data_IF_143248746211
#
_entry.id   IF_143248746211
#
_cell.length_a   1.000
_cell.length_b   1.000
_cell.length_c   1.000
_cell.angle_alpha   90.00
_cell.angle_beta   90.00
_cell.angle_gamma   90.00
#
_symmetry.space_group_name_H-M   'P 1'
#
loop_
_entity.id
_entity.type
_entity.pdbx_description
1 polymer ?
#
# COMPACT_ATOMS: atom_id res chain seq x y z
N UNK A 1 -20.37 -20.02 -16.93
CA UNK A 1 -21.18 -20.37 -15.65
C UNK A 1 -22.80 -20.96 -15.91
N UNK A 2 -23.09 -21.96 -15.08
CA UNK A 2 -24.15 -22.19 -15.14
C UNK A 2 -24.74 -21.28 -14.01
N UNK A 3 -26.16 -21.23 -14.24
CA UNK A 3 -26.63 -19.94 -13.80
C UNK A 3 -27.70 -20.92 -12.51
N UNK A 4 -27.68 -20.00 -11.11
CA UNK A 4 -28.59 -20.41 -9.84
C UNK A 4 -29.90 -20.66 -10.23
N UNK A 5 -30.70 -22.02 -9.81
CA UNK A 5 -32.08 -21.87 -9.86
C UNK A 5 -32.44 -21.02 -9.53
N UNK A 6 -33.74 -20.34 -9.08
CA UNK A 6 -34.24 -19.18 -8.67
C UNK A 6 -34.59 -19.66 -7.82
N UNK A 7 -34.19 -20.27 -6.38
CA UNK A 7 -34.83 -21.43 -5.40
C UNK A 7 -34.19 -20.76 -3.89
N UNK A 8 -33.81 -19.57 -3.40
CA UNK A 8 -33.22 -19.25 -2.57
C UNK A 8 -34.02 -18.23 -1.92
N UNK A 9 -35.10 -18.67 -0.94
CA UNK A 9 -36.17 -17.84 -0.48
C UNK A 9 -35.71 -16.66 0.32
N UNK A 10 -36.24 -14.93 0.27
CA UNK A 10 -36.11 -14.05 1.20
C UNK A 10 -34.82 -13.23 0.50
N UNK A 11 -34.92 -12.15 1.39
CA UNK A 11 -33.66 -10.92 1.22
C UNK A 11 -32.24 -11.51 0.52
N UNK A 12 -31.82 -12.73 1.22
CA UNK A 12 -30.48 -13.32 0.70
C UNK A 12 -30.47 -13.52 -0.27
N UNK A 13 -31.78 -14.29 -0.70
CA UNK A 13 -31.45 -15.09 -2.30
C UNK A 13 -31.71 -13.89 -3.47
N UNK A 14 -32.38 -12.72 -3.42
CA UNK A 14 -32.14 -11.76 -4.09
C UNK A 14 -31.10 -10.85 -4.02
N UNK A 15 -30.13 -10.83 -2.89
CA UNK A 15 -28.73 -10.37 -2.81
C UNK A 15 -27.87 -11.20 -3.64
N UNK A 16 -27.74 -12.56 -3.19
CA UNK A 16 -27.34 -13.31 -3.44
C UNK A 16 -27.06 -13.58 -5.21
N UNK A 17 -28.68 -13.32 -5.59
CA UNK A 17 -28.38 -13.71 -7.40
C UNK A 17 -28.35 -12.26 -8.07
N UNK A 18 -28.09 -10.90 -7.37
CA UNK A 18 -27.70 -9.84 -7.68
C UNK A 18 -26.16 -9.55 -7.54
N UNK A 19 -25.24 -10.27 -7.06
CA UNK A 19 -24.03 -10.40 -7.13
C UNK A 19 -23.86 -11.35 -7.93
N UNK A 20 -24.61 -12.20 -8.03
CA UNK A 20 -24.62 -13.30 -9.23
C UNK A 20 -24.17 -12.39 -10.51
N UNK A 21 -24.94 -11.40 -10.88
CA UNK A 21 -25.10 -11.29 -12.38
C UNK A 21 -24.02 -10.12 -12.08
N UNK A 22 -23.29 -9.81 -10.95
CA UNK A 22 -21.90 -8.21 -10.94
C UNK A 22 -20.57 -9.61 -11.13
N UNK A 23 -20.43 -10.49 -10.93
CA UNK A 23 -19.36 -11.66 -11.15
C UNK A 23 -19.75 -12.18 -12.52
N UNK A 24 -21.18 -12.25 -13.11
CA UNK A 24 -21.20 -12.42 -14.57
C UNK A 24 -20.48 -10.80 -15.25
N UNK A 25 -20.81 -10.32 -14.87
CA UNK A 25 -20.01 -8.61 -15.95
C UNK A 25 -19.11 -8.65 -15.47
N UNK A 26 -18.38 -8.70 -14.67
CA UNK A 26 -16.95 -8.94 -14.66
C UNK A 26 -16.19 -10.00 -15.08
N UNK A 27 -16.48 -11.50 -15.55
CA UNK A 27 -16.08 -12.60 -16.31
C UNK A 27 -15.92 -12.20 -17.49
N UNK A 28 -17.15 -11.68 -18.01
CA UNK A 28 -17.14 -10.86 -19.94
C UNK A 28 -16.25 -10.27 -19.90
N UNK A 29 -16.25 -9.01 -18.81
CA UNK A 29 -15.19 -7.89 -19.17
C UNK A 29 -13.17 -8.68 -19.25
N UNK A 30 -13.08 -9.54 -18.28
CA UNK A 30 -11.96 -10.14 -18.21
C UNK A 30 -12.21 -10.67 -19.54
N UNK A 31 -12.99 -12.02 -19.68
CA UNK A 31 -13.28 -12.50 -21.48
C UNK A 31 -12.75 -11.42 -22.42
N UNK A 32 -13.35 -10.48 -22.68
CA UNK A 32 -13.35 -9.16 -23.63
C UNK A 32 -11.86 -8.80 -23.59
N UNK A 33 -11.22 -8.37 -22.43
CA UNK A 33 -9.77 -7.85 -21.93
C UNK A 33 -8.97 -8.96 -22.56
N UNK A 34 -9.01 -10.13 -22.41
CA UNK A 34 -8.18 -11.51 -22.53
C UNK A 34 -8.03 -11.83 -24.21
N UNK A 35 -9.19 -11.64 -24.99
CA UNK A 35 -9.55 -11.41 -26.24
C UNK A 35 -8.86 -10.55 -26.93
N UNK A 36 -8.89 -9.12 -26.58
CA UNK A 36 -8.49 -8.00 -27.46
C UNK A 36 -6.20 -8.21 -26.55
N UNK A 37 -6.12 -8.89 -25.66
CA UNK A 37 -4.60 -9.10 -25.56
C UNK A 37 -4.23 -10.12 -26.35
N UNK A 38 -4.96 -11.40 -26.68
CA UNK A 38 -4.42 -12.10 -28.03
C UNK A 38 -4.55 -11.39 -29.52
N UNK A 39 -5.03 -10.19 -29.61
CA UNK A 39 -5.32 -9.11 -30.72
C UNK A 39 -3.56 -9.00 -30.97
N UNK A 40 -3.80 -8.04 -29.72
CA UNK A 40 -2.10 -6.99 -29.90
C UNK A 40 -1.11 -7.86 -29.59
N UNK A 41 -1.48 -9.52 -28.50
CA UNK A 41 0.22 -10.06 -29.00
C UNK A 41 0.34 -10.77 -30.22
N UNK A 42 0.02 -10.25 -31.38
CA UNK A 42 0.23 -10.93 -32.56
C UNK A 42 1.43 -10.02 -33.17
N UNK A 43 1.76 -8.66 -32.90
CA UNK A 43 3.08 -7.95 -32.77
C UNK A 43 3.26 -6.65 -31.48
N UNK A 44 3.97 -8.25 -30.65
CA UNK A 44 3.95 -7.52 -29.30
C UNK A 44 4.99 -6.53 -29.52
N UNK A 45 6.09 -6.30 -30.31
CA UNK A 45 7.23 -5.48 -30.51
C UNK A 45 6.45 -3.91 -30.28
N UNK A 46 5.45 -4.20 -31.69
CA UNK A 46 4.77 -2.56 -31.80
C UNK A 46 3.52 -2.28 -30.81
N UNK A 47 3.21 -3.33 -30.11
CA UNK A 47 1.88 -2.90 -29.34
C UNK A 47 2.26 -3.26 -27.62
N UNK A 48 3.65 -2.87 -27.41
CA UNK A 48 4.32 -3.14 -26.18
C UNK A 48 3.57 -2.10 -25.42
N UNK A 49 3.30 -1.09 -25.47
CA UNK A 49 2.69 -0.07 -24.00
C UNK A 49 1.14 -0.33 -24.20
N UNK A 50 0.21 -0.81 -25.67
CA UNK A 50 -0.94 -1.19 -25.28
C UNK A 50 -1.31 -2.72 -24.24
N UNK A 51 -0.25 -3.26 -24.33
CA UNK A 51 -0.39 -4.56 -24.04
C UNK A 51 0.12 -4.48 -22.54
N UNK A 52 1.02 -3.18 -22.33
CA UNK A 52 0.79 -2.91 -21.18
C UNK A 52 -0.21 -2.06 -20.35
N UNK A 53 -0.62 -1.24 -20.91
CA UNK A 53 -1.63 -0.59 -20.09
C UNK A 53 -3.06 -1.95 -19.59
N UNK A 54 -3.14 -2.75 -21.26
CA UNK A 54 -3.91 -3.87 -20.79
C UNK A 54 -4.24 -4.90 -19.87
N UNK A 55 -2.53 -4.98 -19.16
CA UNK A 55 -2.27 -6.22 -18.77
C UNK A 55 -2.15 -5.76 -16.77
N UNK A 56 -1.67 -4.52 -16.91
CA UNK A 56 -0.99 -3.91 -15.61
C UNK A 56 -2.06 -2.82 -15.18
N UNK A 57 -2.78 -2.49 -15.60
CA UNK A 57 -4.38 -1.52 -15.00
C UNK A 57 -5.37 -2.31 -15.66
N UNK A 58 -5.53 -2.48 -16.74
CA UNK A 58 -7.17 -2.66 -16.73
C UNK A 58 -7.30 -4.13 -16.38
N UNK A 59 -6.52 -5.28 -16.70
CA UNK A 59 -6.49 -6.71 -16.62
C UNK A 59 -6.75 -6.75 -14.62
N UNK A 60 -5.58 -6.51 -14.17
CA UNK A 60 -5.11 -6.10 -12.78
C UNK A 60 -6.31 -5.81 -12.45
N UNK A 61 -6.98 -4.45 -12.55
CA UNK A 61 -7.86 -3.49 -11.63
C UNK A 61 -9.35 -4.84 -11.51
N UNK A 62 -9.46 -5.48 -12.82
CA UNK A 62 -10.61 -6.50 -12.90
C UNK A 62 -10.55 -7.57 -12.40
N UNK A 63 -9.29 -7.69 -12.21
CA UNK A 63 -8.60 -9.41 -11.43
C UNK A 63 -8.21 -9.22 -10.00
N UNK A 64 -8.25 -7.96 -9.60
CA UNK A 64 -7.25 -7.54 -8.36
C UNK A 64 -7.37 -8.45 -7.10
N UNK A 65 -6.24 -8.20 -6.14
CA UNK A 65 -6.44 -8.97 -5.18
C UNK A 65 -7.34 -9.12 -4.06
N UNK A 66 -7.92 -9.99 -3.22
CA UNK A 66 -8.99 -10.58 -2.54
C UNK A 66 -10.31 -9.39 -1.84
N UNK A 67 -9.54 -7.97 -1.39
CA UNK A 67 -10.37 -7.04 -0.76
C UNK A 67 -10.36 -6.15 -1.76
N UNK A 68 -9.64 -6.14 -2.84
CA UNK A 68 -10.21 -4.01 -4.00
C UNK A 68 -10.25 -4.58 -5.44
N UNK A 69 -9.86 -5.83 -5.87
CA UNK A 69 -10.39 -5.68 -7.09
C UNK A 69 -11.80 -6.05 -7.68
N UNK A 70 -12.17 -5.50 -8.70
CA UNK A 70 -13.81 -5.39 -9.00
C UNK A 70 -14.32 -6.93 -9.16
N UNK A 71 -14.01 -7.88 -9.67
CA UNK A 71 -14.31 -9.44 -9.27
C UNK A 71 -14.47 -9.55 -8.19
N UNK A 72 -13.43 -9.72 -7.20
CA UNK A 72 -13.13 -10.09 -6.03
C UNK A 72 -14.32 -9.63 -5.30
N UNK A 73 -14.28 -8.11 -5.25
CA UNK A 73 -15.52 -7.24 -4.31
C UNK A 73 -16.28 -8.31 -4.66
N UNK A 74 -16.59 -8.22 -5.82
CA UNK A 74 -18.31 -9.52 -6.21
C UNK A 74 -18.48 -10.32 -5.17
N UNK A 75 -17.48 -11.28 -5.38
CA UNK A 75 -17.54 -12.68 -4.72
C UNK A 75 -17.34 -12.59 -3.09
N UNK A 76 -16.61 -11.62 -2.35
CA UNK A 76 -16.90 -11.16 -1.25
C UNK A 76 -18.40 -11.16 -0.71
N UNK A 77 -19.22 -9.98 -1.69
CA UNK A 77 -20.30 -9.84 -1.43
C UNK A 77 -21.34 -10.89 -1.90
N UNK A 78 -20.59 -11.88 -2.52
CA UNK A 78 -21.99 -12.97 -2.39
C UNK A 78 -21.09 -14.17 -1.10
N UNK A 79 -20.21 -14.04 -0.86
CA UNK A 79 -20.08 -15.09 0.32
C UNK A 79 -20.61 -14.57 1.43
N UNK A 80 -20.68 -13.50 2.36
CA UNK A 80 -21.18 -12.74 3.15
C UNK A 80 -22.56 -13.42 3.23
N UNK A 81 -23.96 -13.47 1.61
CA UNK A 81 -24.65 -13.76 1.92
C UNK A 81 -25.15 -15.25 1.78
N UNK A 82 -24.25 -15.87 1.26
CA UNK A 82 -24.43 -17.41 1.43
C UNK A 82 -23.79 -17.88 3.36
N UNK A 83 -22.94 -16.96 3.73
CA UNK A 83 -22.90 -17.51 5.26
C UNK A 83 -23.77 -16.59 5.85
N UNK A 84 -24.87 -15.66 5.75
CA UNK A 84 -25.74 -15.52 6.28
C UNK A 84 -26.89 -16.89 6.03
N UNK A 85 -27.27 -17.24 5.20
CA UNK A 85 -28.09 -18.46 4.87
C UNK A 85 -27.66 -19.69 5.16
N UNK A 86 -26.66 -20.04 5.26
CA UNK A 86 -25.72 -21.16 6.08
C UNK A 86 -25.88 -20.97 7.62
N UNK A 87 -26.08 -19.72 7.98
CA UNK A 87 -25.94 -19.51 9.21
C UNK A 87 -27.73 -19.82 10.00
N UNK A 88 -28.46 -19.48 8.72
CA UNK A 88 -29.95 -19.25 9.35
C UNK A 88 -30.42 -20.87 9.00
N UNK A 89 -29.90 -21.61 7.93
CA UNK A 89 -30.16 -22.89 7.74
C UNK A 89 -29.13 -23.89 7.23
N UNK A 90 -28.20 -24.50 8.37
CA UNK A 90 -26.74 -25.29 7.69
C UNK A 90 -27.05 -26.11 6.72
N UNK A 91 -28.60 -26.59 6.01
CA UNK A 91 -28.76 -27.37 5.43
C UNK A 91 -29.30 -27.08 3.79
N UNK A 92 -29.12 -25.07 3.64
CA UNK A 92 -29.89 -25.16 2.78
C UNK A 92 -28.93 -25.47 1.51
N UNK A 93 -29.61 -26.21 0.22
CA UNK A 93 -29.24 -26.91 -0.65
C UNK A 93 -28.48 -26.05 -2.06
N UNK A 94 -29.33 -25.01 -1.80
CA UNK A 94 -29.25 -23.69 -3.12
C UNK A 94 -27.93 -22.77 -1.80
N UNK A 95 -27.84 -22.42 -0.75
CA UNK A 95 -26.54 -21.83 -0.31
C UNK A 95 -25.46 -23.06 -0.71
N UNK A 96 -25.57 -24.20 -0.01
CA UNK A 96 -24.12 -24.96 -0.67
C UNK A 96 -23.94 -25.10 -2.09
N UNK A 97 -25.13 -25.07 -3.50
CA UNK A 97 -24.85 -24.99 -4.70
C UNK A 97 -24.06 -23.50 -5.16
N UNK A 98 -24.52 -22.86 -4.26
CA UNK A 98 -24.07 -21.47 -4.70
C UNK A 98 -22.28 -20.64 -3.71
N UNK A 99 -22.03 -21.74 -2.90
CA UNK A 99 -20.54 -21.71 -2.44
C UNK A 99 -19.53 -22.26 -3.45
N UNK A 100 -20.43 -24.35 -3.41
CA UNK A 100 -19.59 -24.23 -5.12
C UNK A 100 -19.26 -23.68 -6.03
N UNK A 101 -20.17 -23.01 -6.71
CA UNK A 101 -19.95 -22.28 -7.74
C UNK A 101 -19.05 -21.08 -7.50
N UNK A 102 -18.96 -20.40 -5.72
CA UNK A 102 -17.94 -19.45 -5.68
C UNK A 102 -16.77 -20.31 -5.28
N UNK A 103 -16.54 -21.31 -4.89
CA UNK A 103 -15.56 -22.08 -4.84
C UNK A 103 -14.59 -21.89 -5.88
N UNK A 104 -15.30 -22.60 -6.99
CA UNK A 104 -14.70 -22.60 -8.71
C UNK A 104 -14.56 -21.47 -9.15
N UNK A 105 -15.23 -20.34 -8.92
CA UNK A 105 -14.64 -19.21 -9.54
C UNK A 105 -13.56 -18.40 -8.67
N UNK A 106 -13.66 -18.52 -7.71
CA UNK A 106 -12.17 -18.18 -6.88
C UNK A 106 -11.16 -19.32 -7.41
N UNK A 107 -11.03 -20.24 -7.26
CA UNK A 107 -10.11 -21.15 -7.99
C UNK A 107 -9.74 -20.54 -9.69
N UNK A 108 -10.78 -20.11 -10.36
CA UNK A 108 -10.41 -20.23 -11.58
C UNK A 108 -9.67 -18.31 -11.56
N UNK A 109 -10.48 -17.64 -11.15
CA UNK A 109 -9.86 -15.97 -10.72
C UNK A 109 -7.90 -16.40 -10.39
N UNK A 110 -8.14 -17.41 -9.15
CA UNK A 110 -6.07 -17.05 -8.56
C UNK A 110 -5.96 -17.41 -10.30
N UNK A 111 -5.84 -18.85 -10.76
CA UNK A 111 -5.42 -19.02 -11.91
C UNK A 111 -5.08 -18.12 -12.80
N UNK A 112 -5.97 -16.90 -13.31
CA UNK A 112 -5.59 -16.33 -14.03
C UNK A 112 -5.14 -15.06 -13.51
N UNK A 113 -5.06 -14.53 -12.08
CA UNK A 113 -3.94 -13.79 -11.45
C UNK A 113 -3.07 -14.26 -11.39
N UNK A 114 -2.26 -15.56 -11.64
CA UNK A 114 -1.09 -15.78 -11.83
C UNK A 114 -0.88 -15.62 -13.03
N UNK A 115 -1.30 -15.51 -14.38
CA UNK A 115 -1.00 -15.57 -15.46
C UNK A 115 -0.83 -13.99 -15.94
N UNK A 116 -1.74 -13.53 -15.39
CA UNK A 116 -1.76 -11.66 -15.32
C UNK A 116 -0.55 -10.90 -14.44
N UNK A 117 -0.44 -11.71 -13.87
CA UNK A 117 1.04 -11.43 -12.84
C UNK A 117 2.75 -11.91 -13.45
N UNK A 118 2.53 -13.10 -14.02
CA UNK A 118 3.73 -13.07 -15.01
C UNK A 118 4.08 -12.48 -16.48
N UNK A 119 2.63 -11.75 -16.74
CA UNK A 119 2.24 -11.35 -18.42
C UNK A 119 3.34 -10.15 -17.51
N UNK A 120 2.32 -9.04 -16.74
CA UNK A 120 2.83 -7.85 -16.53
C UNK A 120 4.42 -7.84 -15.86
N UNK A 121 5.16 -9.09 -15.64
CA UNK A 121 6.59 -9.30 -15.26
C UNK A 121 7.15 -9.34 -16.56
N UNK A 122 6.55 -9.29 -17.52
CA UNK A 122 7.03 -9.61 -19.04
C UNK A 122 7.10 -8.02 -19.55
N UNK A 123 6.03 -7.29 -19.58
CA UNK A 123 5.68 -5.88 -20.12
C UNK A 123 6.33 -4.65 -19.04
N UNK A 124 6.45 -4.65 -18.22
CA UNK A 124 7.20 -3.58 -16.79
C UNK A 124 8.93 -3.75 -16.66
N UNK A 125 9.38 -2.32 -16.20
CA UNK A 125 10.60 -2.56 -16.20
C UNK A 125 11.00 -3.71 -15.43
N UNK A 126 12.12 -4.31 -16.09
CA UNK A 126 12.78 -5.36 -15.75
C UNK A 126 13.41 -5.34 -13.61
N UNK A 127 12.86 -6.22 -13.01
CA UNK A 127 13.75 -6.28 -11.85
C UNK A 127 15.26 -6.65 -11.78
N UNK A 128 15.86 -5.72 -11.46
CA UNK A 128 17.25 -6.07 -11.67
C UNK A 128 18.10 -6.28 -10.27
N UNK A 129 17.33 -6.50 -8.99
CA UNK A 129 17.95 -6.55 -7.61
C UNK A 129 16.56 -7.34 -6.81
N UNK A 130 16.60 -8.14 -5.95
CA UNK A 130 15.44 -8.81 -5.32
C UNK A 130 16.11 -9.37 -4.13
N UNK A 131 15.34 -8.76 -2.67
CA UNK A 131 15.34 -9.66 -1.64
C UNK A 131 14.32 -10.27 -1.05
N UNK A 132 14.18 -11.58 -0.26
CA UNK A 132 13.35 -11.84 0.53
C UNK A 132 13.64 -11.63 1.68
N UNK A 133 12.03 -11.22 2.32
CA UNK A 133 12.12 -10.88 3.43
C UNK A 133 10.72 -10.97 4.37
N UNK A 134 10.51 -11.16 5.60
CA UNK A 134 8.99 -11.14 5.97
C UNK A 134 8.15 -9.98 6.12
N UNK A 135 7.16 -9.53 5.45
CA UNK A 135 5.87 -8.27 5.86
C UNK A 135 7.23 -7.14 5.43
N UNK A 136 8.19 -6.82 4.81
CA UNK A 136 8.89 -5.85 4.17
C UNK A 136 7.69 -3.78 4.36
N UNK A 137 8.42 -3.53 5.11
CA UNK A 137 7.61 -2.04 4.82
C UNK A 137 9.14 -1.01 5.15
N UNK A 138 8.62 0.15 4.03
CA UNK A 138 9.45 1.17 3.63
C UNK A 138 11.01 0.97 3.34
N UNK A 139 11.66 -0.10 2.43
CA UNK A 139 13.07 0.07 2.31
C UNK A 139 13.75 1.59 1.71
N UNK A 140 14.90 1.83 2.13
CA UNK A 140 15.59 2.77 1.78
C UNK A 140 17.37 2.24 1.63
N UNK A 141 17.55 2.70 0.58
CA UNK A 141 19.13 2.90 -0.49
C UNK A 141 19.61 3.15 0.53
N UNK A 142 20.76 3.07 0.90
CA UNK A 142 21.61 3.59 1.73
C UNK A 142 23.07 4.22 0.77
N UNK A 143 23.51 5.39 1.29
CA UNK A 143 24.61 5.93 0.44
C UNK A 143 25.67 4.99 0.35
N UNK A 144 26.08 4.37 1.02
CA UNK A 144 27.15 2.38 0.87
C UNK A 144 26.63 1.64 -0.41
N UNK A 145 25.14 1.51 -0.84
CA UNK A 145 24.90 0.98 -1.91
C UNK A 145 24.08 0.11 -0.85
N UNK A 146 23.76 -0.32 -0.02
CA UNK A 146 22.63 -1.17 1.01
C UNK A 146 21.34 -0.89 0.91
N UNK A 147 20.53 -1.86 1.83
CA UNK A 147 19.39 -2.04 1.72
C UNK A 147 19.31 -1.56 3.15
N UNK A 148 18.50 -0.87 3.75
CA UNK A 148 17.86 -0.68 5.18
C UNK A 148 16.11 -1.36 4.60
N UNK A 149 16.11 -2.53 5.39
CA UNK A 149 14.68 -3.13 5.15
C UNK A 149 14.09 -3.30 6.35
N UNK A 150 12.51 -2.62 6.96
CA UNK A 150 11.81 -2.65 8.03
C UNK A 150 11.00 -4.26 8.12
N UNK A 151 11.10 -5.46 8.61
CA UNK A 151 10.69 -6.41 8.63
C UNK A 151 9.82 -7.08 9.45
N UNK A 152 8.47 -5.91 8.49
CA UNK A 152 7.36 -6.20 10.48
C UNK A 152 6.57 -7.88 11.05
N UNK A 153 6.98 -8.27 10.10
CA UNK A 153 6.53 -9.67 10.57
C UNK A 153 8.06 -10.72 11.46
N UNK A 154 8.80 -10.40 11.09
CA UNK A 154 10.44 -10.61 11.39
C UNK A 154 10.60 -9.92 13.18
N UNK A 155 9.88 -8.83 13.42
CA UNK A 155 10.17 -7.89 14.24
C UNK A 155 11.68 -7.54 14.64
N UNK A 156 12.27 -7.29 13.38
CA UNK A 156 13.55 -6.84 13.04
C UNK A 156 13.45 -5.65 11.97
N UNK A 157 14.79 -4.61 12.33
CA UNK A 157 15.43 -3.85 11.07
C UNK A 157 16.48 -4.72 10.77
N UNK A 158 16.88 -4.55 9.62
CA UNK A 158 18.13 -5.09 8.95
C UNK A 158 18.74 -4.31 7.82
N UNK A 159 19.74 -4.41 7.63
CA UNK A 159 20.81 -3.75 6.21
C UNK A 159 21.29 -4.93 5.54
N UNK A 160 20.67 -4.69 4.19
CA UNK A 160 21.68 -5.44 3.41
C UNK A 160 22.24 -5.54 2.32
N UNK A 161 23.20 -5.73 2.31
CA UNK A 161 24.20 -5.84 1.35
C UNK A 161 23.71 -5.63 -0.14
N UNK A 162 24.35 -5.18 -1.39
CA UNK A 162 23.98 -5.80 -2.76
C UNK A 162 23.93 -7.18 -3.09
N UNK A 163 24.55 -7.80 -2.61
CA UNK A 163 25.09 -9.41 -2.41
C UNK A 163 24.00 -10.32 -2.21
N UNK A 164 23.15 -9.75 -1.15
CA UNK A 164 21.96 -10.19 -0.65
C UNK A 164 22.65 -10.52 1.24
N UNK A 165 23.57 -10.30 1.90
CA UNK A 165 24.21 -10.19 2.95
C UNK A 165 23.16 -9.74 3.93
N UNK A 166 22.95 -9.83 5.23
CA UNK A 166 22.36 -9.11 6.75
C UNK A 166 23.83 -8.52 7.13
N UNK A 167 24.23 -7.31 6.88
CA UNK A 167 25.34 -6.99 7.67
C UNK A 167 24.89 -6.14 8.45
N UNK A 168 23.87 -5.82 9.17
CA UNK A 168 23.45 -5.18 10.63
C UNK A 168 22.00 -5.63 10.57
N UNK A 169 21.55 -6.19 11.79
CA UNK A 169 20.02 -6.25 12.45
C UNK A 169 20.29 -5.92 13.35
N UNK A 170 18.92 -5.20 13.64
CA UNK A 170 18.41 -4.74 14.92
C UNK A 170 17.22 -5.58 15.17
N UNK A 171 16.92 -6.64 16.71
CA UNK A 171 15.75 -7.06 17.10
C UNK A 171 14.95 -6.50 18.37
N UNK A 172 15.19 -5.52 18.51
CA UNK A 172 14.87 -4.28 19.58
C UNK A 172 13.45 -3.95 19.07
N UNK A 173 12.98 -4.66 18.19
CA UNK A 173 10.98 -3.68 18.13
C UNK A 173 10.36 -4.47 17.74
N UNK A 174 9.13 -4.47 17.41
CA UNK A 174 7.59 -5.27 17.64
C UNK A 174 6.83 -4.56 16.41
N UNK A 175 7.15 -5.34 15.33
CA UNK A 175 5.98 -4.72 13.95
C UNK A 175 6.76 -3.03 13.22
N UNK A 176 8.38 -3.25 12.90
CA UNK A 176 8.49 -2.12 12.81
C UNK A 176 8.29 -1.83 10.98
N UNK A 177 7.69 -0.44 10.86
CA UNK A 177 6.43 -0.01 10.08
C UNK A 177 7.89 0.99 9.14
N UNK A 178 8.89 1.89 9.43
CA UNK A 178 9.30 2.64 8.67
C UNK A 178 10.77 2.71 9.38
N UNK A 179 12.13 3.25 8.59
CA UNK A 179 13.46 3.42 9.53
C UNK A 179 14.27 4.75 8.69
N UNK A 180 15.13 5.08 9.19
CA UNK A 180 16.04 6.11 8.30
C UNK A 180 17.45 5.96 8.97
N UNK A 181 18.48 5.66 8.12
CA UNK A 181 19.76 5.98 8.71
C UNK A 181 20.24 7.19 9.00
N UNK A 182 20.62 7.63 9.89
CA UNK A 182 20.79 8.92 10.13
C UNK A 182 22.63 9.49 9.66
N UNK A 183 22.64 10.79 9.27
CA UNK A 183 24.19 11.04 8.97
C UNK A 183 25.13 10.51 9.48
N UNK A 184 24.37 10.72 11.03
CA UNK A 184 25.76 9.49 12.27
C UNK A 184 26.08 8.33 12.02
N UNK A 185 25.12 7.94 11.57
CA UNK A 185 25.25 6.27 10.94
C UNK A 185 24.69 5.56 12.61
N UNK A 186 23.38 6.10 13.36
CA UNK A 186 22.73 5.79 13.62
C UNK A 186 20.79 5.07 12.85
N UNK A 187 20.35 4.50 13.61
CA UNK A 187 18.97 4.43 12.98
C UNK A 187 17.85 4.72 13.53
N UNK A 188 17.12 5.75 13.09
CA UNK A 188 15.62 6.21 13.83
C UNK A 188 14.88 5.40 12.78
N UNK A 189 13.97 4.79 13.56
CA UNK A 189 13.38 3.50 14.01
C UNK A 189 11.68 3.83 14.62
N UNK A 190 10.44 3.25 13.70
CA UNK A 190 9.29 3.68 13.57
C UNK A 190 8.69 2.36 14.37
N UNK A 191 8.80 2.13 15.74
CA UNK A 191 8.79 0.83 16.71
C UNK A 191 7.19 0.84 17.04
N UNK A 192 5.94 0.34 15.99
CA UNK A 192 4.97 0.72 15.90
C UNK A 192 4.42 -0.50 17.19
N UNK A 193 4.33 -1.66 17.22
CA UNK A 193 4.46 -2.58 18.53
C UNK A 193 4.65 -2.30 19.87
N UNK A 194 5.58 -2.01 19.99
CA UNK A 194 6.05 -0.91 21.57
C UNK A 194 5.66 0.78 21.72
N UNK A 195 4.92 1.09 20.15
CA UNK A 195 4.48 2.37 20.94
C UNK A 195 5.37 3.40 20.61
N UNK A 196 6.54 3.47 19.94
CA UNK A 196 7.39 4.23 20.28
C UNK A 196 8.38 4.27 19.40
N UNK A 197 9.01 5.98 19.01
CA UNK A 197 10.31 5.83 17.93
C UNK A 197 11.47 5.81 18.84
N UNK A 198 12.33 5.03 18.46
CA UNK A 198 13.76 5.08 19.00
C UNK A 198 14.90 5.80 17.69
N UNK A 199 16.00 5.95 18.06
CA UNK A 199 17.26 6.29 18.04
C UNK A 199 18.33 5.39 18.27
N UNK A 200 18.62 4.52 17.38
CA UNK A 200 19.92 2.98 17.91
C UNK A 200 20.82 3.42 17.39
N UNK A 201 21.94 3.14 18.01
CA UNK A 201 23.38 3.09 17.42
C UNK A 201 23.54 2.45 16.98
N UNK A 202 24.64 1.99 15.97
CA UNK A 202 25.44 1.12 14.98
C UNK A 202 25.65 -0.17 16.17
N UNK A 203 26.32 0.06 17.19
CA UNK A 203 26.20 -0.76 18.46
C UNK A 203 24.92 -1.10 18.76
N UNK A 204 23.92 -1.23 18.27
CA UNK A 204 22.43 -1.48 18.85
C UNK A 204 21.99 -0.60 20.19
N UNK A 205 22.43 0.62 20.80
CA UNK A 205 22.43 0.93 21.99
C UNK A 205 21.22 2.09 21.44
N UNK A 206 19.80 2.23 22.33
CA UNK A 206 19.17 3.41 22.21
C UNK A 206 19.33 4.47 23.02
N UNK A 207 19.85 5.51 22.16
CA UNK A 207 20.20 7.15 22.62
C UNK A 207 18.84 7.90 22.82
N UNK A 208 17.99 7.55 22.05
CA UNK A 208 16.69 8.10 22.20
C UNK A 208 15.38 7.50 21.93
N UNK A 209 14.71 8.05 22.41
CA UNK A 209 13.45 7.07 22.90
C UNK A 209 11.77 7.87 22.88
N UNK A 210 11.45 8.48 22.19
CA UNK A 210 9.89 8.95 22.18
C UNK A 210 8.39 7.70 22.46
N UNK A 211 7.88 8.51 23.61
CA UNK A 211 6.80 7.71 23.80
C UNK A 211 5.18 8.14 23.66
N UNK A 212 5.17 9.52 23.27
CA UNK A 212 4.04 10.22 22.73
C UNK A 212 3.81 11.50 24.30
N UNK A 213 3.15 11.89 23.92
CA UNK A 213 2.90 13.12 24.70
C UNK A 213 1.72 12.85 26.05
N UNK A 214 1.62 12.08 26.82
CA UNK A 214 0.58 11.49 27.58
C UNK A 214 -0.30 10.85 27.00
N UNK A 215 -0.64 10.89 25.75
CA UNK A 215 -2.19 10.16 24.91
C UNK A 215 -1.11 9.37 24.37
N UNK A 216 0.29 8.82 24.07
CA UNK A 216 0.67 7.33 23.88
C UNK A 216 0.84 7.69 22.34
N UNK A 217 1.47 6.92 21.55
CA UNK A 217 1.74 6.87 20.05
C UNK A 217 1.02 5.43 19.83
N UNK A 218 0.16 5.52 18.74
CA UNK A 218 -0.93 3.73 18.48
C UNK A 218 -0.24 2.82 17.26
N UNK A 219 -0.37 3.97 16.12
CA UNK A 219 -0.41 3.22 15.16
C UNK A 219 0.90 4.34 14.05
N UNK A 220 2.54 3.73 14.11
CA UNK A 220 2.99 4.22 13.60
C UNK A 220 3.26 4.19 11.85
N UNK A 221 2.98 5.35 10.90
CA UNK A 221 3.18 4.59 9.72
C UNK A 221 3.91 5.62 9.07
N UNK A 222 4.93 6.35 9.52
CA UNK A 222 5.76 7.18 8.48
C UNK A 222 6.91 8.00 9.80
N UNK A 223 7.71 8.12 9.81
CA UNK A 223 9.19 8.80 10.42
C UNK A 223 10.30 9.29 9.47
N UNK A 224 10.34 10.55 9.81
CA UNK A 224 11.44 11.25 9.29
C UNK A 224 12.23 11.82 10.01
N UNK A 225 13.93 11.94 9.76
CA UNK A 225 14.29 13.00 10.99
C UNK A 225 14.27 14.71 10.03
N UNK A 226 14.24 15.50 10.68
CA UNK A 226 14.91 16.71 10.23
C UNK A 226 16.03 17.43 9.99
N UNK A 227 16.26 18.38 9.40
CA UNK A 227 17.69 19.24 8.93
C UNK A 227 17.87 20.10 10.35
N UNK A 228 16.95 20.29 11.57
CA UNK A 228 16.78 21.14 12.43
C UNK A 228 17.53 20.34 13.64
N UNK A 229 17.07 18.84 13.36
CA UNK A 229 17.66 17.94 14.76
C UNK A 229 16.11 17.65 15.14
N UNK A 230 14.54 17.64 14.68
CA UNK A 230 13.72 17.04 15.24
C UNK A 230 13.17 15.90 14.09
N UNK A 231 12.05 15.30 14.83
CA UNK A 231 11.69 14.15 14.24
C UNK A 231 10.09 14.66 13.48
N UNK A 232 9.71 14.16 12.61
CA UNK A 232 8.53 13.93 11.88
C UNK A 232 8.00 12.73 12.06
N UNK A 233 6.63 12.62 12.71
CA UNK A 233 6.05 11.25 12.86
C UNK A 233 5.00 11.28 12.33
N UNK A 234 3.85 10.21 11.30
CA UNK A 234 2.36 10.16 11.39
C UNK A 234 2.37 8.91 12.18
N UNK A 235 1.41 9.39 12.99
CA UNK A 235 0.49 8.83 14.09
C UNK A 235 -1.11 8.53 13.94
N UNK A 236 -1.56 7.56 13.27
CA UNK A 236 -2.62 6.97 13.04
C UNK A 236 -3.79 7.02 14.01
N UNK A 237 -3.45 7.01 15.61
CA UNK A 237 -4.26 6.88 16.57
C UNK A 237 -5.87 5.92 16.63
N UNK A 238 -6.26 5.89 17.41
CA UNK A 238 -7.51 4.93 17.53
C UNK A 238 -8.98 5.08 17.03
N UNK A 239 -9.15 5.05 15.70
CA UNK A 239 -10.56 5.22 15.53
C UNK A 239 -11.75 4.90 16.33
N UNK A 240 -11.76 3.75 17.11
CA UNK A 240 -12.75 3.24 18.63
C UNK A 240 -12.61 4.29 19.26
N UNK A 241 -11.19 5.13 19.56
CA UNK A 241 -10.81 5.84 20.64
C UNK A 241 -11.12 7.34 20.31
N UNK A 242 -11.88 7.82 20.89
CA UNK A 242 -12.19 9.54 20.30
C UNK A 242 -11.06 10.43 20.57
N UNK A 243 -10.03 10.14 22.19
CA UNK A 243 -9.35 10.87 22.40
C UNK A 243 -7.81 10.62 22.23
N UNK A 244 -7.94 9.76 20.93
CA UNK A 244 -6.55 8.87 20.29
C UNK A 244 -6.24 9.77 18.98
N UNK A 245 -6.26 10.85 18.55
CA UNK A 245 -6.28 11.61 17.31
C UNK A 245 -5.48 10.59 16.36
N UNK A 246 -5.55 10.82 15.02
CA UNK A 246 -4.84 10.52 13.61
C UNK A 246 -4.06 11.57 13.95
N UNK A 247 -2.65 11.94 13.90
CA UNK A 247 -1.95 12.92 13.59
C UNK A 247 -0.65 13.00 13.07
N UNK A 248 0.21 14.14 12.46
CA UNK A 248 1.31 13.96 12.09
C UNK A 248 1.79 15.30 13.16
N UNK A 249 3.03 14.66 13.76
CA UNK A 249 3.69 15.63 14.54
C UNK A 249 5.05 16.13 14.21
N UNK A 250 5.69 17.36 14.60
CA UNK A 250 6.97 17.56 14.98
C UNK A 250 7.21 17.96 15.93
N UNK A 251 8.41 16.53 16.25
CA UNK A 251 9.05 15.99 18.00
C UNK A 251 10.35 16.97 17.95
N UNK A 252 10.35 17.74 18.86
CA UNK A 252 12.08 18.30 19.23
C UNK A 252 12.92 17.61 19.65
N UNK A 253 14.52 17.33 19.62
CA UNK A 253 14.69 16.29 20.45
C UNK A 253 14.89 16.66 22.36
N UNK A 254 13.97 17.02 22.77
CA UNK A 254 14.01 17.55 24.27
C UNK A 254 11.96 16.80 24.74
N UNK A 255 12.06 16.21 23.51
CA UNK A 255 10.31 15.17 23.45
C UNK A 255 9.10 16.12 23.39
N UNK A 256 9.53 17.40 23.16
CA UNK A 256 8.32 18.44 23.10
C UNK A 256 7.46 18.34 21.50
N UNK A 257 6.14 18.81 21.14
CA UNK A 257 5.81 18.66 20.35
C UNK A 257 5.83 20.20 19.68
N UNK A 258 6.67 20.54 18.42
CA UNK A 258 6.39 22.07 18.15
C UNK A 258 5.60 22.06 17.00
N UNK A 259 5.29 21.50 16.11
CA UNK A 259 4.65 21.64 15.27
C UNK A 259 3.23 20.21 15.11
N UNK A 260 2.02 20.59 15.00
CA UNK A 260 1.15 19.20 14.83
C UNK A 260 0.08 19.47 13.49
N UNK A 261 -0.45 18.62 12.71
CA UNK A 261 -1.32 18.68 11.78
C UNK A 261 -2.35 17.22 12.16
N UNK A 262 -3.65 17.38 12.32
CA UNK A 262 -5.01 16.91 12.96
C UNK A 262 -5.93 16.99 11.73
N UNK A 263 -5.77 17.40 10.56
CA UNK A 263 -6.69 17.78 9.97
C UNK A 263 -7.60 18.86 10.39
N UNK A 264 -8.32 19.39 9.46
CA UNK A 264 -9.51 20.48 9.39
C UNK A 264 -10.89 20.09 10.63
N UNK A 265 -10.88 18.79 10.78
CA UNK A 265 -11.68 18.26 12.09
C UNK A 265 -11.54 16.89 12.79
N UNK A 266 -11.54 16.52 13.73
CA UNK A 266 -11.44 15.44 14.21
C UNK A 266 -12.69 14.27 13.38
N UNK A 267 -12.33 13.30 12.90
CA UNK A 267 -12.82 12.39 12.04
C UNK A 267 -12.90 12.32 10.44
N UNK A 268 -12.20 13.62 10.31
CA UNK A 268 -11.82 13.93 8.45
C UNK A 268 -10.81 13.93 8.14
N UNK A 269 -9.58 13.19 9.58
CA UNK A 269 -8.53 12.79 8.80
C UNK A 269 -8.02 11.49 9.34
N UNK A 270 -7.94 10.50 8.73
CA UNK A 270 -7.56 9.15 9.12
C UNK A 270 -6.51 8.57 8.49
N UNK A 271 -5.90 7.49 9.19
CA UNK A 271 -4.68 6.62 8.97
C UNK A 271 -3.65 7.42 8.05
N UNK A 272 -3.11 8.41 8.41
CA UNK A 272 -2.05 9.50 8.03
C UNK A 272 -0.80 8.63 7.26
N UNK A 273 -0.38 8.82 6.14
CA UNK A 273 0.89 8.42 5.88
C UNK A 273 1.74 9.38 5.67
N UNK A 274 3.33 9.37 5.82
CA UNK A 274 4.68 10.40 5.59
C UNK A 274 5.14 9.99 4.07
N UNK A 275 5.06 11.48 3.41
CA UNK A 275 6.00 12.43 2.80
C UNK A 275 7.71 12.62 2.91
N UNK A 276 7.27 13.30 4.16
CA UNK A 276 8.10 14.03 4.90
C UNK A 276 7.86 15.62 4.32
N UNK A 277 8.97 16.83 5.36
CA UNK A 277 9.03 17.63 5.41
C UNK A 277 10.26 18.27 3.62
N UNK A 278 8.92 19.17 3.10
CA UNK A 278 10.13 19.53 1.94
C UNK A 278 11.17 20.62 1.76
N UNK A 279 11.71 21.02 1.01
CA UNK A 279 12.57 21.78 0.65
C UNK A 279 12.28 23.63 0.89
N UNK A 280 10.93 23.35 0.84
CA UNK A 280 10.12 24.69 0.57
C UNK A 280 9.74 25.13 2.26
N UNK A 281 9.90 23.93 3.34
CA UNK A 281 8.91 23.57 4.68
C UNK A 281 7.54 23.57 4.47
N UNK A 282 7.00 22.91 3.48
CA UNK A 282 5.66 22.23 3.12
C UNK A 282 5.78 20.86 4.04
N UNK A 283 4.79 20.07 4.44
CA UNK A 283 4.85 18.98 4.51
C UNK A 283 4.23 18.06 3.65
N UNK A 284 4.32 17.20 2.92
CA UNK A 284 3.57 16.48 2.52
C UNK A 284 3.59 14.94 2.79
N UNK A 285 2.32 14.31 2.89
CA UNK A 285 1.43 13.36 3.52
C UNK A 285 0.29 12.64 2.60
N UNK A 286 -0.26 11.56 3.11
CA UNK A 286 -1.36 11.09 2.50
C UNK A 286 -2.59 11.09 3.90
N UNK A 287 -3.85 11.26 2.97
CA UNK A 287 -4.97 11.51 4.11
C UNK A 287 -5.83 10.16 3.69
N UNK A 288 -6.04 8.94 4.23
CA UNK A 288 -6.70 7.92 3.79
C UNK A 288 -8.15 8.13 4.76
N UNK A 289 -8.94 8.67 4.90
CA UNK A 289 -9.85 8.73 5.50
C UNK A 289 -11.34 8.56 4.26
N UNK A 290 -11.10 8.52 3.22
CA UNK A 290 -11.87 8.47 1.96
C UNK A 290 -12.41 6.58 1.90
N UNK A 291 -10.94 5.82 2.35
CA UNK A 291 -11.35 4.29 2.50
C UNK A 291 -12.44 3.83 2.94
N UNK A 292 -12.97 4.89 4.46
CA UNK A 292 -14.07 4.29 4.77
C UNK A 292 -15.39 4.84 4.21
N UNK A 293 -15.38 5.62 3.80
CA UNK A 293 -16.90 6.13 3.15
C UNK A 293 -17.01 5.69 1.74
N UNK A 294 -16.01 5.07 0.82
CA UNK A 294 -15.96 4.96 -0.39
C UNK A 294 -15.49 6.11 -1.00
N UNK A 295 -15.08 7.15 -0.59
CA UNK A 295 -14.63 8.07 -1.23
C UNK A 295 -12.67 8.12 -1.04
N UNK A 296 -12.99 9.12 -2.90
CA UNK A 296 -11.43 8.99 -2.69
C UNK A 296 -10.47 9.48 -1.38
N UNK A 297 -9.31 8.86 -1.26
CA UNK A 297 -8.05 9.04 -0.72
C UNK A 297 -7.31 10.14 -0.76
N UNK A 298 -6.59 10.95 -0.36
CA UNK A 298 -6.17 12.30 -0.21
C UNK A 298 -4.46 12.42 -0.28
N UNK A 299 -3.90 12.73 -1.22
CA UNK A 299 -2.29 13.11 -0.73
C UNK A 299 -2.07 14.39 -1.52
N UNK A 300 -1.82 15.03 0.05
CA UNK A 300 -1.80 16.47 0.26
C UNK A 300 -0.74 17.21 0.74
N UNK A 301 -0.24 18.39 0.25
CA UNK A 301 0.99 19.09 0.91
C UNK A 301 0.53 20.47 1.40
N UNK A 302 0.77 20.33 2.56
CA UNK A 302 0.41 21.51 3.37
C UNK A 302 1.55 22.81 3.25
N UNK A 303 1.59 23.95 4.24
CA UNK A 303 2.30 24.83 4.37
C UNK A 303 2.82 25.03 5.95
N UNK A 304 3.43 25.63 6.78
CA UNK A 304 3.88 25.50 7.72
C UNK A 304 2.48 25.99 8.53
N UNK A 305 1.75 26.57 8.24
CA UNK A 305 0.59 27.70 9.06
C UNK A 305 -0.85 26.59 8.31
N UNK A 306 -0.30 25.04 7.92
CA UNK A 306 -1.64 24.35 8.00
C UNK A 306 -2.21 24.17 6.70
N UNK A 307 -2.12 25.01 5.80
CA UNK A 307 -2.76 25.77 4.50
C UNK A 307 -2.40 24.41 3.08
N UNK A 308 -3.35 23.93 2.88
CA UNK A 308 -3.44 23.02 2.02
C UNK A 308 -3.12 23.85 0.54
N UNK A 309 -1.75 23.61 -0.29
CA UNK A 309 -1.51 24.41 -1.61
C UNK A 309 -1.22 23.12 -2.74
N UNK A 310 -1.70 21.81 -2.34
CA UNK A 310 -1.21 20.84 -3.37
C UNK A 310 -2.14 19.31 -2.90
N UNK A 311 -2.26 18.98 -3.51
CA UNK A 311 -3.87 17.91 -3.98
C UNK A 311 -3.80 16.87 -4.63
N UNK A 312 -3.82 15.58 -4.80
CA UNK A 312 -4.07 15.28 -5.48
C UNK A 312 -4.92 14.09 -4.73
N UNK A 313 -6.30 13.06 -5.67
CA UNK A 313 -6.72 11.99 -4.92
C UNK A 313 -7.30 11.08 -6.17
N UNK A 314 -7.07 11.21 -7.45
CA UNK A 314 -7.84 10.81 -8.65
C UNK A 314 -7.13 9.38 -8.64
N UNK A 315 -8.23 8.73 -8.80
CA UNK A 315 -8.18 6.69 -8.24
C UNK A 315 -7.34 6.46 -7.61
N UNK A 316 -7.23 6.49 -5.92
CA UNK A 316 -6.58 6.52 -5.08
C UNK A 316 -7.76 5.55 -4.53
N UNK A 317 -7.15 4.46 -3.42
CA UNK A 317 -8.36 3.58 -2.57
C UNK A 317 -7.29 3.76 -1.33
N UNK A 318 -6.36 3.81 -1.09
CA UNK A 318 -5.23 3.99 -0.45
C UNK A 318 -3.98 3.83 -0.42
N UNK A 319 -2.87 4.78 0.26
CA UNK A 319 -2.30 5.36 0.12
C UNK A 319 -0.85 5.29 1.57
N UNK A 320 -0.41 4.22 1.28
CA UNK A 320 1.27 3.87 2.79
C UNK A 320 2.52 5.02 2.69
N UNK A 321 3.11 5.20 1.60
CA UNK A 321 3.98 5.81 1.80
C UNK A 321 3.83 6.71 0.27
N UNK A 322 4.77 7.88 0.27
CA UNK A 322 4.47 8.88 -0.55
C UNK A 322 6.24 9.64 -0.65
N UNK A 323 6.14 10.35 -1.30
CA UNK A 323 7.82 10.52 -1.97
C UNK A 323 8.02 11.87 -3.17
N UNK A 324 8.12 13.03 -2.30
CA UNK A 324 8.38 14.18 -3.38
C UNK A 324 9.80 13.62 -4.34
N UNK A 325 9.43 14.12 -5.48
CA UNK A 325 10.83 13.89 -6.36
C UNK A 325 11.52 14.69 -6.57
N UNK A 326 13.37 14.85 -6.90
CA UNK A 326 13.65 16.19 -7.27
C UNK A 326 13.38 16.88 -8.73
N UNK A 327 12.68 16.15 -9.28
CA UNK A 327 12.17 16.90 -10.69
C UNK A 327 10.74 17.80 -10.27
N UNK A 328 10.39 17.45 -8.92
CA UNK A 328 8.64 18.21 -8.57
C UNK A 328 7.73 17.29 -8.88
N UNK A 329 8.05 16.16 -8.59
CA UNK A 329 6.83 15.47 -9.21
C UNK A 329 6.73 14.30 -7.96
N UNK A 330 5.15 13.56 -7.74
CA UNK A 330 5.18 13.04 -6.86
C UNK A 330 5.50 11.31 -6.68
N UNK A 331 5.96 11.03 -6.16
CA UNK A 331 5.93 9.27 -6.39
C UNK A 331 4.94 8.23 -5.14
N UNK A 332 4.03 7.55 -5.38
CA UNK A 332 2.83 7.48 -4.56
C UNK A 332 2.58 6.06 -4.76
N UNK A 333 2.64 5.23 -3.46
CA UNK A 333 2.62 3.88 -3.25
C UNK A 333 0.90 3.64 -2.81
N UNK A 334 0.54 3.31 -3.92
CA UNK A 334 -1.37 3.11 -3.72
C UNK A 334 -1.46 1.67 -3.98
N UNK A 335 -1.68 1.08 -2.45
CA UNK A 335 -1.45 -0.16 -1.80
C UNK A 335 -2.84 -1.05 -2.22
N UNK A 336 -3.66 -0.80 -2.02
CA UNK A 336 -5.07 -1.28 -2.14
C UNK A 336 -5.48 -1.17 -3.99
N UNK A 337 -4.50 -0.22 -4.68
CA UNK A 337 -4.53 -0.03 -5.87
C UNK A 337 -3.93 -1.29 -6.61
N UNK A 338 -2.33 -1.76 -5.83
CA UNK A 338 -1.67 -2.61 -6.21
C UNK A 338 -0.81 -1.74 -7.16
N UNK A 339 -0.44 -0.83 -7.17
CA UNK A 339 0.62 -0.17 -7.85
C UNK A 339 1.56 1.08 -7.17
N UNK A 340 2.18 1.72 -7.91
CA UNK A 340 3.34 2.84 -7.58
C UNK A 340 2.83 3.96 -8.56
N UNK A 341 2.40 5.10 -8.57
CA UNK A 341 2.35 5.84 -9.54
C UNK A 341 3.53 7.39 -9.20
N UNK A 342 4.08 7.67 -10.07
CA UNK A 342 4.48 9.55 -10.71
C UNK A 342 3.54 10.15 -11.29
N UNK A 343 3.16 11.02 -10.44
CA UNK A 343 2.38 12.23 -11.02
C UNK A 343 3.39 13.70 -10.81
N UNK A 344 2.70 14.37 -11.89
CA UNK A 344 3.36 15.46 -11.80
C UNK A 344 2.56 16.85 -11.12
N UNK A 345 3.11 17.96 -10.81
CA UNK A 345 2.23 19.17 -10.41
C UNK A 345 1.01 19.48 -10.50
N UNK A 346 0.92 18.67 -11.77
CA UNK A 346 -0.45 19.55 -12.58
C UNK A 346 -1.36 18.35 -12.17
N UNK A 347 -0.55 16.82 -11.70
CA UNK A 347 -1.98 15.76 -11.36
C UNK A 347 -1.76 14.64 -12.49
N UNK A 348 -1.26 14.75 -13.82
CA UNK A 348 -0.62 13.67 -14.51
C UNK A 348 -0.22 12.50 -14.01
N UNK A 349 -0.74 11.34 -13.80
CA UNK A 349 0.77 10.56 -13.95
C UNK A 349 1.58 10.16 -15.29
N UNK A 350 2.37 10.43 -15.00
CA UNK A 350 3.82 10.03 -16.07
C UNK A 350 4.34 8.83 -15.98
N UNK A 351 4.38 8.36 -15.10
CA UNK A 351 5.02 6.44 -15.01
C UNK A 351 3.99 5.94 -13.88
N UNK A 352 4.09 4.67 -14.55
CA UNK A 352 3.45 3.48 -12.88
C UNK A 352 4.29 2.72 -13.25
N UNK A 353 4.62 1.81 -12.14
CA UNK A 353 4.32 -0.02 -12.00
C UNK A 353 3.59 -0.30 -11.36
N UNK A 354 2.73 -1.72 -11.55
CA UNK A 354 1.38 -2.22 -10.99
C UNK A 354 1.56 -3.70 -10.84
N UNK A 355 0.64 -4.27 -10.97
CA UNK A 355 0.84 -5.77 -10.84
C UNK A 355 1.62 -5.73 -9.38
N UNK A 356 1.46 -5.42 -7.98
CA UNK A 356 2.17 -5.52 -6.86
C UNK A 356 0.75 -6.18 -5.98
N UNK A 357 1.18 -7.09 -5.54
CA UNK A 357 0.36 -7.99 -4.37
C UNK A 357 0.67 -6.69 -3.13
N UNK A 358 -0.56 -5.53 -2.76
CA UNK A 358 -0.36 -5.17 -1.56
C UNK A 358 1.51 -4.74 -1.22
N UNK A 359 1.33 -3.35 -2.24
CA UNK A 359 2.70 -2.84 -2.03
C UNK A 359 3.16 -2.10 -0.64
N UNK A 360 3.97 -1.84 0.01
CA UNK A 360 4.14 -1.50 1.26
C UNK A 360 5.67 -0.65 1.50
N UNK A 361 5.76 0.23 0.42
CA UNK A 361 7.00 0.79 0.68
C UNK A 361 7.43 1.01 -1.05
N UNK A 362 7.90 2.47 -1.18
CA UNK A 362 8.83 2.82 -2.24
C UNK A 362 9.76 3.84 -1.65
N UNK A 363 10.73 3.58 -2.84
CA UNK A 363 12.29 4.95 -2.84
C UNK A 363 12.71 4.78 -3.91
N UNK A 364 12.43 5.80 -4.88
CA UNK A 364 13.19 6.41 -6.00
C UNK A 364 14.60 6.66 -5.79
N UNK A 365 15.27 5.58 -6.60
CA UNK A 365 17.00 6.01 -6.52
C UNK A 365 17.61 6.99 -7.23
N UNK A 366 18.42 7.48 -7.01
CA UNK A 366 19.41 8.96 -7.28
C UNK A 366 19.54 8.64 -8.72
N UNK A 367 19.61 7.31 -9.22
CA UNK A 367 20.31 6.39 -10.58
C UNK A 367 18.66 5.97 -11.71
N UNK A 368 17.43 6.80 -10.86
CA UNK A 368 16.46 6.48 -11.53
C UNK A 368 15.64 5.28 -11.36
N UNK A 369 16.43 3.93 -10.66
CA UNK A 369 15.87 2.85 -10.13
C UNK A 369 14.51 3.15 -9.29
N UNK A 370 13.51 1.80 -8.98
CA UNK A 370 12.87 2.10 -7.66
C UNK A 370 12.77 1.02 -6.97
N UNK A 371 13.30 1.45 -5.80
CA UNK A 371 12.85 0.09 -4.85
C UNK A 371 11.44 0.10 -4.46
N UNK A 372 11.23 -1.20 -4.07
CA UNK A 372 9.63 -1.38 -4.13
C UNK A 372 9.97 -2.64 -2.81
N UNK A 373 8.78 -2.19 -1.67
CA UNK A 373 8.90 -3.58 -0.98
C UNK A 373 7.28 -3.75 -1.28
N UNK A 374 6.79 -5.11 -1.30
CA UNK A 374 5.67 -5.83 -1.85
C UNK A 374 5.39 -7.22 -0.68
N UNK A 375 4.77 -6.50 -0.23
CA UNK A 375 4.34 -7.66 1.28
C UNK A 375 3.65 -8.72 1.02
N UNK A 376 2.78 -8.89 0.20
CA UNK A 376 2.05 -10.27 -0.09
C UNK A 376 2.87 -11.09 -1.33
N UNK A 377 4.30 -10.66 -1.49
CA UNK A 377 4.91 -11.44 -1.97
C UNK A 377 6.09 -11.46 -1.27
N UNK A 378 6.28 -11.13 0.32
CA UNK A 378 7.49 -11.63 1.17
C UNK A 378 8.62 -10.75 0.28
N UNK A 379 8.70 -9.90 0.12
CA UNK A 379 10.38 -9.44 -0.60
C UNK A 379 10.37 -7.78 -0.88
N UNK A 380 11.24 -7.05 -1.32
CA UNK A 380 12.00 -6.13 -1.43
C UNK A 380 12.71 -6.24 -3.28
N UNK A 381 11.91 -5.88 -4.11
CA UNK A 381 12.80 -5.67 -5.45
C UNK A 381 13.25 -4.15 -5.51
N UNK A 382 14.02 -4.23 -6.51
CA UNK A 382 14.86 -3.19 -7.38
C UNK A 382 14.04 -3.09 -8.88
N UNK A 383 13.34 -2.26 -9.16
CA UNK A 383 13.24 -2.40 -10.93
C UNK A 383 13.45 -1.03 -11.74
N UNK A 384 14.43 -1.25 -13.11
CA UNK A 384 14.86 -0.58 -13.60
C UNK A 384 14.39 0.84 -13.73
N UNK A 385 15.13 1.95 -14.11
CA UNK A 385 14.64 3.31 -14.60
C UNK A 385 14.14 2.81 -15.73
N UNK A 386 12.66 3.96 -16.48
CA UNK A 386 11.76 3.66 -17.47
C UNK A 386 12.59 3.75 -18.68
#
# INVERSE_FOLDING_TARGET
MSKPAHGVPGDAGAGTHTQFHRCEGFALAIYNSVLELKKLAADPDRNKEEIRELVVVELWDQLGSEMFGGLAKAMGGMSEFIEQALAADPEDTNAKKVQDILDEMVDTQDTILEQVSELAAKVQAPIVWEYSCMGGMNPHRLANGNTLINEAFADRVIEVSPDGEVVWEYTGVVYPTDSERLENSNTLIADKGNKRIIVVTPDKEIIWEYLGDGQGLVALYGVRALDNGNVLIADQGNMQDPDSLARIIEVNPDKEIVWEYSGPAAMDFLFPTLGGRLANGNTLFADNAGMFEGLEVHVIEVTPDKETVWEYSEGLICVVFVQRLANGNTLICAQCDGRIIEVTPAGEIVWMYGALVIPTGMDRLENGNTLISVFGENRVIEIAAP
#
